data_IF_291566941275
#
_entry.id   IF_291566941275
#
_cell.length_a   1.000
_cell.length_b   1.000
_cell.length_c   1.000
_cell.angle_alpha   90.00
_cell.angle_beta   90.00
_cell.angle_gamma   90.00
#
_symmetry.space_group_name_H-M   'P 1'
#
loop_
_entity.id
_entity.type
_entity.pdbx_description
1 polymer ?
#
# COMPACT_ATOMS: atom_id res chain seq x y z
N UNK A 1 -4.73 -27.26 9.71
CA UNK A 1 -4.25 -25.75 10.12
C UNK A 1 -4.55 -25.24 8.98
N UNK A 2 -5.52 -23.87 9.61
CA UNK A 2 -6.14 -23.07 8.20
C UNK A 2 -5.11 -22.24 7.25
N UNK A 3 -5.70 -22.33 5.99
CA UNK A 3 -4.07 -21.66 5.48
C UNK A 3 -5.27 -21.02 4.33
N UNK A 4 -4.38 -20.12 3.62
CA UNK A 4 -5.16 -19.24 2.31
C UNK A 4 -4.92 -20.39 1.18
N UNK A 5 -6.46 -20.88 0.93
CA UNK A 5 -6.35 -21.99 -0.23
C UNK A 5 -6.97 -21.24 -1.60
N UNK A 6 -7.38 -19.80 -1.40
CA UNK A 6 -7.55 -18.96 -3.00
C UNK A 6 -6.73 -17.60 -2.68
N UNK A 7 -6.34 -17.40 -3.80
CA UNK A 7 -5.33 -15.87 -3.62
C UNK A 7 -5.65 -15.33 -5.05
N UNK A 8 -5.90 -14.37 -5.31
CA UNK A 8 -5.91 -13.40 -6.62
C UNK A 8 -5.31 -12.44 -6.64
N UNK A 9 -4.88 -12.29 -7.70
CA UNK A 9 -3.87 -11.00 -8.13
C UNK A 9 -4.97 -9.57 -8.40
N UNK A 10 -4.65 -8.53 -8.21
CA UNK A 10 -6.02 -7.13 -8.44
C UNK A 10 -5.04 -6.74 -9.84
N UNK A 11 -5.67 -6.22 -10.69
CA UNK A 11 -5.49 -5.31 -11.41
C UNK A 11 -4.96 -4.08 -11.42
N UNK A 12 -4.34 -3.83 -11.93
CA UNK A 12 -3.41 -2.35 -11.04
C UNK A 12 -4.80 -1.09 -12.28
N UNK A 13 -5.73 -1.15 -11.55
CA UNK A 13 -6.65 -0.24 -11.89
C UNK A 13 -7.54 0.39 -10.37
N UNK A 14 -7.71 1.51 -10.16
CA UNK A 14 -7.91 2.24 -9.28
C UNK A 14 -9.39 1.38 -8.61
N UNK A 15 -10.34 1.39 -9.20
CA UNK A 15 -12.01 0.83 -9.22
C UNK A 15 -11.54 -0.41 -9.03
N UNK A 16 -10.74 -1.68 -9.48
CA UNK A 16 -10.90 -2.75 -8.93
C UNK A 16 -9.70 -2.75 -7.63
N UNK A 17 -9.02 -1.70 -7.06
CA UNK A 17 -8.20 -1.84 -5.69
C UNK A 17 -9.69 -1.18 -4.85
N UNK A 18 -9.90 -0.16 -5.30
CA UNK A 18 -10.96 0.17 -4.30
C UNK A 18 -12.47 -0.64 -4.11
N UNK A 19 -12.50 -1.44 -5.28
CA UNK A 19 -13.56 -2.46 -5.30
C UNK A 19 -13.66 -4.11 -4.42
N UNK A 20 -12.04 -4.22 -4.41
CA UNK A 20 -11.55 -4.91 -3.57
C UNK A 20 -11.52 -4.61 -1.99
N UNK A 21 -11.17 -3.69 -1.82
CA UNK A 21 -11.05 -3.08 -0.27
C UNK A 21 -12.53 -2.98 0.42
N UNK A 22 -13.51 -2.40 -0.50
CA UNK A 22 -15.14 -2.19 -0.25
C UNK A 22 -15.65 -3.35 -0.01
N UNK A 23 -15.16 -4.74 -0.66
CA UNK A 23 -16.06 -5.87 -0.82
C UNK A 23 -15.33 -6.41 0.73
N UNK A 24 -14.46 -5.77 1.56
CA UNK A 24 -13.99 -6.54 2.87
C UNK A 24 -12.59 -7.54 2.83
N UNK A 25 -11.92 -7.32 1.53
CA UNK A 25 -10.74 -7.77 1.50
C UNK A 25 -9.36 -6.59 1.41
N UNK A 26 -8.53 -6.81 2.22
CA UNK A 26 -7.43 -6.19 2.23
C UNK A 26 -6.19 -6.87 1.24
N UNK A 27 -5.38 -6.23 0.42
CA UNK A 27 -4.62 -6.79 -0.51
C UNK A 27 -3.32 -6.46 -0.27
N UNK A 28 -2.24 -7.18 -0.38
CA UNK A 28 -0.81 -6.64 -0.14
C UNK A 28 -0.26 -6.63 -1.91
N UNK A 29 0.99 -5.07 -1.93
CA UNK A 29 1.51 -4.97 -3.17
C UNK A 29 2.82 -4.73 -2.67
N UNK A 30 3.64 -4.91 -3.47
CA UNK A 30 5.49 -4.40 -3.68
C UNK A 30 5.45 -2.99 -4.16
N UNK A 31 6.16 -2.03 -3.44
CA UNK A 31 6.29 -0.41 -4.04
C UNK A 31 7.85 -0.10 -4.09
N UNK A 32 8.04 0.79 -4.53
CA UNK A 32 9.65 1.39 -4.80
C UNK A 32 9.64 2.42 -3.72
N UNK A 33 10.57 2.51 -2.93
CA UNK A 33 10.95 3.26 -1.76
C UNK A 33 11.94 4.41 -2.40
N UNK A 34 11.63 5.07 -1.96
CA UNK A 34 12.22 6.77 -2.39
C UNK A 34 12.78 7.13 -1.00
N UNK A 35 13.60 8.01 -0.73
CA UNK A 35 14.05 8.96 0.37
C UNK A 35 13.24 9.93 0.85
N UNK A 36 12.46 10.27 0.40
CA UNK A 36 11.06 10.90 0.46
C UNK A 36 10.43 10.46 1.68
N UNK A 37 10.08 9.02 1.29
CA UNK A 37 9.42 8.40 2.36
C UNK A 37 9.60 7.58 3.61
N UNK A 38 10.93 7.62 3.13
CA UNK A 38 11.83 7.41 4.90
C UNK A 38 12.25 8.60 5.38
N UNK A 39 11.71 9.94 5.14
CA UNK A 39 11.99 11.32 5.55
C UNK A 39 11.37 10.79 7.58
N UNK A 40 12.25 11.71 8.16
CA UNK A 40 11.84 12.05 10.07
C UNK A 40 9.91 12.51 9.22
N UNK A 41 9.86 13.44 8.08
CA UNK A 41 8.36 13.99 7.94
C UNK A 41 7.55 12.60 7.95
N UNK A 42 7.77 11.76 7.06
CA UNK A 42 6.63 10.55 6.81
C UNK A 42 6.58 9.46 8.07
N UNK A 43 7.58 9.63 8.79
CA UNK A 43 7.87 8.92 9.88
C UNK A 43 6.80 9.47 10.79
N UNK A 44 7.05 10.79 10.83
CA UNK A 44 5.81 10.99 12.08
C UNK A 44 4.95 11.59 11.50
N UNK A 45 4.27 12.07 10.53
CA UNK A 45 3.03 12.23 9.85
C UNK A 45 2.09 10.90 9.25
N UNK A 46 2.41 10.30 8.99
CA UNK A 46 2.71 8.66 8.36
C UNK A 46 1.56 9.63 6.71
N UNK A 47 1.89 10.51 6.13
CA UNK A 47 1.51 10.90 4.61
C UNK A 47 3.10 11.03 3.92
N UNK A 48 2.72 9.77 2.86
CA UNK A 48 3.87 9.75 2.33
C UNK A 48 3.39 10.27 1.11
N UNK A 49 4.93 11.31 0.21
CA UNK A 49 4.42 12.31 -1.13
C UNK A 49 4.46 11.10 -2.24
N UNK A 50 4.59 11.85 -3.46
CA UNK A 50 4.86 11.34 -4.57
C UNK A 50 5.78 11.52 -4.56
N UNK A 51 7.33 10.41 -5.05
CA UNK A 51 8.96 10.72 -5.57
C UNK A 51 8.61 11.59 -6.39
N UNK A 52 10.04 12.92 -6.11
CA UNK A 52 10.23 13.61 -7.44
C UNK A 52 10.56 13.08 -8.61
N UNK A 53 10.85 13.37 -9.56
CA UNK A 53 10.89 12.91 -10.76
C UNK A 53 12.92 12.68 -11.78
N UNK A 54 13.92 12.78 -10.50
CA UNK A 54 14.78 12.43 -10.34
C UNK A 54 15.18 11.92 -8.62
N UNK A 55 14.47 11.63 -7.69
CA UNK A 55 14.70 11.57 -6.16
C UNK A 55 15.29 10.30 -6.69
N UNK A 56 16.39 9.66 -5.43
CA UNK A 56 17.09 8.39 -5.77
C UNK A 56 15.80 7.31 -4.86
N UNK A 57 15.80 6.01 -6.13
CA UNK A 57 15.50 5.10 -4.86
C UNK A 57 16.44 4.43 -3.97
N UNK A 58 15.69 3.84 -2.81
CA UNK A 58 16.68 3.62 -1.97
C UNK A 58 16.45 1.58 -1.70
N UNK A 59 15.13 1.71 -1.97
CA UNK A 59 14.68 -0.08 -2.20
C UNK A 59 13.07 0.03 -2.60
N UNK A 60 13.02 -1.42 -2.49
CA UNK A 60 11.55 -2.27 -2.17
C UNK A 60 10.95 -2.32 -1.30
N UNK A 61 9.43 -2.05 -0.96
CA UNK A 61 8.97 -2.52 0.22
C UNK A 61 7.46 -3.47 -0.11
N UNK A 62 7.46 -4.17 1.04
CA UNK A 62 5.75 -4.93 0.54
C UNK A 62 4.99 -4.71 2.17
N UNK A 63 3.99 -4.25 1.71
CA UNK A 63 2.77 -3.55 2.19
C UNK A 63 1.42 -4.29 2.30
N UNK A 64 0.52 -3.91 2.97
CA UNK A 64 -0.91 -4.21 3.05
C UNK A 64 -1.89 -3.27 2.68
N UNK A 65 -2.47 -2.64 1.75
CA UNK A 65 -3.87 -2.00 1.83
C UNK A 65 -4.85 -2.36 3.03
N UNK A 66 -5.46 -1.67 3.41
CA UNK A 66 -6.38 -1.67 4.42
C UNK A 66 -7.72 -1.04 4.27
N UNK A 67 -7.26 0.06 3.06
CA UNK A 67 -8.63 1.39 3.24
C UNK A 67 -8.27 1.98 2.23
N UNK A 68 -9.10 3.00 1.63
CA UNK A 68 -8.77 4.21 1.16
C UNK A 68 -9.72 5.14 1.40
N UNK A 69 -9.23 6.50 1.04
CA UNK A 69 -9.50 8.53 1.13
C UNK A 69 -10.05 8.42 0.09
N UNK A 70 -11.10 9.40 -0.80
CA UNK A 70 -11.42 9.68 -1.74
C UNK A 70 -11.15 11.63 -1.46
N UNK A 71 -11.37 12.17 -0.53
CA UNK A 71 -11.31 13.86 -0.72
C UNK A 71 -9.50 14.31 -0.67
N UNK A 72 -8.39 13.64 -0.23
CA UNK A 72 -7.57 13.02 -0.67
C UNK A 72 -6.74 12.63 -1.46
N UNK A 73 -7.70 11.68 -1.70
CA UNK A 73 -7.41 10.46 -3.10
C UNK A 73 -5.50 9.79 -2.64
N UNK A 74 -6.24 8.98 -1.03
CA UNK A 74 -5.26 7.88 -0.67
C UNK A 74 -5.72 6.59 -0.02
N UNK A 75 -4.70 5.61 -0.44
CA UNK A 75 -4.77 4.30 0.35
C UNK A 75 -4.31 4.43 1.56
N UNK A 76 -5.07 3.91 2.61
CA UNK A 76 -4.73 3.34 4.12
C UNK A 76 -3.82 2.57 4.22
N UNK A 77 -2.22 2.37 4.71
CA UNK A 77 -1.88 1.03 4.21
C UNK A 77 -1.16 0.86 5.57
N UNK A 78 -1.08 -0.66 5.56
CA UNK A 78 -0.64 -0.68 7.15
C UNK A 78 0.84 -1.59 7.10
N UNK A 79 1.94 -0.65 7.76
CA UNK A 79 3.37 -0.99 7.68
C UNK A 79 3.83 -1.91 8.62
N UNK A 80 5.54 -2.35 9.04
CA UNK A 80 5.68 -3.38 9.89
C UNK A 80 7.12 -2.49 10.33
N UNK A 81 6.57 -1.56 10.66
CA UNK A 81 8.07 -0.95 11.27
C UNK A 81 7.38 0.12 13.09
N UNK A 82 6.16 -1.24 13.22
CA UNK A 82 5.58 -0.96 14.77
C UNK A 82 4.96 0.37 14.99
N UNK A 83 3.95 0.53 15.74
CA UNK A 83 2.84 1.16 15.56
C UNK A 83 3.82 2.87 16.62
N UNK A 84 4.86 3.09 17.06
CA UNK A 84 5.53 4.06 16.75
C UNK A 84 6.11 4.97 15.64
N UNK A 85 5.86 4.72 14.90
CA UNK A 85 5.83 5.16 13.23
C UNK A 85 4.66 4.95 12.48
N UNK A 86 4.77 6.37 12.08
CA UNK A 86 3.62 6.92 11.04
C UNK A 86 2.54 7.51 11.74
N UNK A 87 0.76 6.68 11.22
CA UNK A 87 -0.45 7.13 11.85
C UNK A 87 -0.50 5.38 12.34
N UNK A 88 0.46 6.00 13.83
CA UNK A 88 0.34 4.33 14.51
C UNK A 88 0.74 2.85 14.30
N UNK A 89 1.23 2.57 13.51
CA UNK A 89 1.42 1.88 12.30
C UNK A 89 1.62 1.70 10.92
N UNK A 90 0.70 2.87 10.50
CA UNK A 90 0.40 3.00 9.11
C UNK A 90 0.37 4.41 8.41
N UNK A 91 0.54 4.42 7.22
CA UNK A 91 0.72 5.77 6.37
C UNK A 91 -0.28 5.68 5.49
N UNK A 92 -0.68 6.86 4.64
CA UNK A 92 -1.28 7.39 3.61
C UNK A 92 -0.21 7.25 2.54
N UNK A 93 -0.73 6.82 0.88
CA UNK A 93 0.09 7.23 -0.18
C UNK A 93 -0.73 7.10 -1.03
N UNK A 94 -0.19 7.60 -2.30
CA UNK A 94 -1.09 8.86 -3.17
C UNK A 94 -1.55 7.49 -3.85
N UNK A 95 -2.93 7.42 -4.84
CA UNK A 95 -3.84 6.54 -5.39
C UNK A 95 -2.47 6.47 -6.81
N UNK A 96 -2.22 7.67 -6.76
CA UNK A 96 -1.37 7.67 -8.23
C UNK A 96 0.35 6.90 -7.97
N UNK A 97 0.60 6.76 -6.81
CA UNK A 97 1.38 5.78 -6.39
C UNK A 97 1.34 4.46 -6.95
N UNK A 98 -0.06 4.17 -6.94
CA UNK A 98 -0.47 2.55 -6.84
C UNK A 98 -0.45 2.24 -8.11
N UNK A 99 -1.37 3.12 -9.11
CA UNK A 99 -2.01 3.09 -10.40
C UNK A 99 -0.56 3.74 -11.50
N UNK A 100 0.36 4.73 -11.11
CA UNK A 100 1.05 4.77 -12.27
C UNK A 100 2.51 3.32 -12.03
N UNK A 101 2.87 3.37 -13.66
CA UNK A 101 3.67 2.16 -14.27
C UNK A 101 5.31 2.16 -13.48
N UNK A 102 5.54 1.18 -13.07
CA UNK A 102 6.75 1.45 -12.52
C UNK A 102 6.79 1.70 -10.86
N UNK A 103 6.21 2.31 -10.21
CA UNK A 103 6.33 2.86 -8.45
C UNK A 103 5.53 1.75 -7.69
N UNK A 104 4.70 0.63 -8.32
CA UNK A 104 3.98 -0.33 -7.73
C UNK A 104 3.82 -1.44 -8.23
N UNK A 105 4.00 -2.64 -8.23
CA UNK A 105 3.42 -4.20 -8.61
C UNK A 105 2.90 -5.32 -7.59
N UNK A 106 2.93 -6.35 -8.11
CA UNK A 106 2.98 -7.48 -7.25
C UNK A 106 1.54 -7.52 -6.31
N UNK A 107 0.24 -7.01 -6.58
CA UNK A 107 -1.11 -6.61 -6.06
C UNK A 107 -1.94 -7.95 -5.60
N UNK A 108 -1.76 -8.48 -4.68
CA UNK A 108 -2.23 -9.89 -4.07
C UNK A 108 -3.34 -9.78 -3.37
N UNK A 109 -4.72 -10.57 -2.77
CA UNK A 109 -5.35 -10.91 -2.10
C UNK A 109 -5.58 -12.24 -1.85
N UNK A 110 -6.00 -12.35 -0.99
CA UNK A 110 -6.41 -13.69 0.04
C UNK A 110 -7.93 -13.72 -0.03
N UNK A 111 -8.72 -15.23 -0.82
CA UNK A 111 -9.96 -15.09 -1.06
C UNK A 111 -10.75 -15.80 0.01
N UNK A 112 -9.97 -17.06 0.30
CA UNK A 112 -10.52 -18.22 1.10
C UNK A 112 -9.14 -18.52 2.04
N UNK A 113 -9.92 -18.69 3.49
CA UNK A 113 -8.92 -19.56 4.46
C UNK A 113 -10.31 -21.04 4.19
N UNK A 114 -9.26 -21.88 4.45
CA UNK A 114 -9.75 -23.31 4.79
C UNK A 114 -8.69 -24.17 5.47
N UNK A 115 -8.79 -25.30 6.15
CA UNK A 115 -8.46 -26.23 7.25
C UNK A 115 -7.37 -26.74 6.47
#
# INVERSE_FOLDING_TARGET
TDRAVSYQSLIQDLNQMKGCLASGYPFVFGFTVYESFESATVATSGHAPMPAPSERAIGGHAVMAVGYEDANQWFLVRNSWGRGWGLAGYFTLPYTYLIQAGLASDFWTIRIVGP
#
